data_IF_436092985747
#
_entry.id   IF_436092985747
#
_cell.length_a   1.000
_cell.length_b   1.000
_cell.length_c   1.000
_cell.angle_alpha   90.00
_cell.angle_beta   90.00
_cell.angle_gamma   90.00
#
_symmetry.space_group_name_H-M   'P 1'
#
loop_
_entity.id
_entity.type
_entity.pdbx_description
1 polymer ?
#
# COMPACT_ATOMS: atom_id res chain seq x y z
N UNK A 1 10.68 17.85 -35.87
CA UNK A 1 10.83 16.30 -35.52
C UNK A 1 10.65 16.33 -34.15
N UNK A 2 9.50 15.12 -34.60
CA UNK A 2 9.39 14.82 -32.66
C UNK A 2 9.66 13.52 -32.76
N UNK A 3 10.81 13.44 -31.66
CA UNK A 3 11.44 12.17 -30.75
C UNK A 3 10.33 11.15 -30.41
N UNK A 4 10.32 10.30 -31.10
CA UNK A 4 9.86 8.68 -31.15
C UNK A 4 10.13 8.70 -29.89
N UNK A 5 9.89 8.94 -28.41
CA UNK A 5 10.24 7.92 -27.23
C UNK A 5 9.58 6.76 -27.36
N UNK A 6 10.84 5.90 -27.36
CA UNK A 6 10.96 4.54 -27.33
C UNK A 6 9.93 4.15 -26.10
N UNK A 7 8.79 3.73 -26.39
CA UNK A 7 8.03 3.45 -25.16
C UNK A 7 8.59 2.06 -24.72
N UNK A 8 9.40 1.55 -23.84
CA UNK A 8 9.65 0.64 -23.01
C UNK A 8 8.99 -0.07 -23.43
N UNK A 9 8.68 -0.93 -23.91
CA UNK A 9 7.17 -2.03 -23.44
C UNK A 9 8.07 -3.31 -22.79
N UNK A 10 6.86 -3.07 -21.32
CA UNK A 10 6.95 -3.88 -20.04
C UNK A 10 5.92 -5.30 -20.61
N UNK A 11 6.77 -6.58 -20.47
CA UNK A 11 5.96 -7.61 -20.59
C UNK A 11 5.32 -7.73 -19.33
N UNK A 12 4.09 -8.36 -19.52
CA UNK A 12 2.96 -8.69 -18.40
C UNK A 12 3.00 -9.99 -18.41
N UNK A 13 3.41 -10.72 -16.90
CA UNK A 13 2.74 -11.95 -16.93
C UNK A 13 1.67 -11.90 -15.79
N UNK A 14 1.02 -12.49 -16.22
CA UNK A 14 -0.70 -12.64 -15.51
C UNK A 14 -1.07 -14.10 -15.50
N UNK A 15 -1.31 -14.17 -13.61
CA UNK A 15 -1.11 -15.03 -12.74
C UNK A 15 -2.38 -15.45 -12.43
N UNK A 16 -3.19 -16.56 -12.84
CA UNK A 16 -4.76 -16.37 -12.91
C UNK A 16 -4.82 -17.56 -11.59
N UNK A 17 -5.78 -16.93 -10.65
CA UNK A 17 -6.08 -18.21 -9.87
C UNK A 17 -7.67 -18.23 -10.32
N UNK A 18 -7.33 -19.28 -11.08
CA UNK A 18 -9.16 -20.29 -10.84
C UNK A 18 -9.64 -19.57 -12.32
N UNK A 19 -9.79 -18.21 -12.26
CA UNK A 19 -10.66 -17.27 -13.07
C UNK A 19 -10.05 -16.47 -13.73
N UNK A 20 -9.52 -16.89 -15.29
CA UNK A 20 -9.49 -16.26 -16.33
C UNK A 20 -9.83 -14.78 -15.93
N UNK A 21 -8.86 -13.57 -16.82
CA UNK A 21 -9.21 -12.68 -16.76
C UNK A 21 -10.02 -11.98 -17.70
N UNK A 22 -11.28 -11.41 -17.49
CA UNK A 22 -11.79 -11.27 -18.36
C UNK A 22 -12.15 -10.85 -19.90
N UNK A 23 -12.29 -11.05 -20.70
CA UNK A 23 -11.57 -11.07 -22.77
C UNK A 23 -11.42 -9.84 -22.71
N UNK A 24 -12.48 -8.87 -22.41
CA UNK A 24 -12.16 -7.59 -22.30
C UNK A 24 -11.37 -6.65 -22.08
N UNK A 25 -10.60 -7.31 -20.66
CA UNK A 25 -9.26 -6.70 -20.53
C UNK A 25 -8.12 -7.27 -21.04
N UNK A 26 -8.41 -8.55 -21.69
CA UNK A 26 -7.29 -9.29 -22.40
C UNK A 26 -6.68 -8.56 -23.62
N UNK A 27 -7.96 -8.19 -24.62
CA UNK A 27 -7.81 -7.74 -26.06
C UNK A 27 -7.50 -6.25 -26.03
N UNK A 28 -8.13 -5.60 -24.80
CA UNK A 28 -7.33 -4.20 -24.56
C UNK A 28 -5.97 -3.67 -24.22
N UNK A 29 -5.50 -4.82 -23.62
CA UNK A 29 -3.89 -4.89 -23.23
C UNK A 29 -3.00 -5.42 -23.92
N UNK A 30 -3.60 -6.54 -25.21
CA UNK A 30 -2.98 -7.08 -26.64
C UNK A 30 -3.41 -5.38 -27.17
N UNK A 31 -4.25 -5.18 -27.75
CA UNK A 31 -4.55 -4.01 -28.33
C UNK A 31 -3.28 -2.43 -28.06
N UNK A 32 -3.31 -2.41 -26.71
CA UNK A 32 -2.25 -1.24 -26.20
C UNK A 32 -0.63 -1.63 -26.45
N UNK A 33 -0.08 -3.00 -26.88
CA UNK A 33 0.68 -3.54 -27.20
C UNK A 33 1.69 -3.98 -26.33
N UNK A 34 0.95 -4.65 -25.19
CA UNK A 34 1.74 -5.37 -23.89
C UNK A 34 1.78 -6.94 -24.56
N UNK A 35 3.03 -7.75 -24.97
CA UNK A 35 3.16 -8.82 -24.81
C UNK A 35 3.01 -9.20 -23.13
N UNK A 36 1.60 -10.37 -23.55
CA UNK A 36 0.95 -10.68 -22.24
C UNK A 36 1.12 -12.30 -22.47
N UNK A 37 1.70 -12.49 -21.13
CA UNK A 37 1.66 -14.08 -20.76
C UNK A 37 0.60 -14.58 -19.80
N UNK A 38 -0.10 -15.74 -19.99
CA UNK A 38 -0.93 -16.06 -19.18
C UNK A 38 -0.04 -17.31 -18.31
N UNK A 39 0.02 -17.22 -16.96
CA UNK A 39 0.26 -19.15 -15.71
C UNK A 39 -1.02 -18.89 -15.05
N UNK A 40 -1.00 -20.10 -14.40
CA UNK A 40 -1.96 -20.61 -13.35
C UNK A 40 -0.94 -21.13 -11.72
N UNK A 41 0.17 -21.48 -12.07
CA UNK A 41 0.88 -21.99 -11.07
C UNK A 41 2.06 -21.23 -10.89
N UNK A 42 2.84 -21.18 -9.73
CA UNK A 42 4.24 -20.81 -9.09
C UNK A 42 4.99 -20.83 -9.97
N UNK A 43 5.10 -22.57 -10.41
CA UNK A 43 5.94 -22.83 -11.32
C UNK A 43 6.22 -22.34 -12.33
N UNK A 44 5.31 -22.11 -13.26
CA UNK A 44 5.57 -21.15 -14.39
C UNK A 44 5.63 -19.88 -14.56
N UNK A 45 5.15 -18.99 -13.08
CA UNK A 45 5.37 -17.89 -13.10
C UNK A 45 7.01 -17.99 -12.52
N UNK A 46 7.93 -18.60 -11.87
CA UNK A 46 9.39 -19.02 -11.68
C UNK A 46 10.04 -18.52 -13.62
N UNK A 47 9.30 -19.55 -14.04
CA UNK A 47 9.94 -20.04 -15.39
C UNK A 47 9.56 -18.91 -15.83
N UNK A 48 8.30 -17.88 -16.41
CA UNK A 48 8.39 -17.05 -17.17
C UNK A 48 9.01 -15.81 -16.77
N UNK A 49 9.22 -15.78 -15.64
CA UNK A 49 10.27 -14.36 -15.40
C UNK A 49 11.74 -14.63 -15.70
N UNK A 50 12.07 -15.77 -16.14
CA UNK A 50 13.32 -16.11 -16.69
C UNK A 50 13.61 -15.40 -18.05
N UNK A 51 12.13 -15.95 -18.81
CA UNK A 51 12.28 -14.76 -20.28
C UNK A 51 12.06 -13.88 -20.40
N UNK A 52 10.97 -13.25 -19.83
CA UNK A 52 10.63 -12.31 -20.28
C UNK A 52 11.38 -10.86 -19.80
N UNK A 53 11.31 -9.68 -20.74
CA UNK A 53 12.37 -8.67 -20.27
C UNK A 53 11.40 -7.44 -19.59
N UNK A 54 12.10 -6.99 -18.42
CA UNK A 54 11.29 -6.30 -17.38
C UNK A 54 9.68 -6.28 -17.38
N UNK A 55 9.49 -7.63 -16.57
CA UNK A 55 7.72 -7.68 -16.48
C UNK A 55 7.47 -6.99 -15.16
N UNK A 56 6.06 -6.89 -15.65
CA UNK A 56 5.13 -6.25 -14.64
C UNK A 56 4.11 -7.84 -14.29
N UNK A 57 4.01 -7.90 -12.67
CA UNK A 57 2.98 -8.98 -12.64
C UNK A 57 1.49 -8.19 -12.20
N UNK A 58 1.01 -9.46 -13.12
CA UNK A 58 -0.29 -8.85 -12.57
C UNK A 58 -1.16 -10.28 -12.30
N UNK A 59 -1.41 -10.12 -10.61
CA UNK A 59 -2.44 -11.23 -9.94
C UNK A 59 -3.18 -11.17 -9.77
N UNK A 60 -3.78 -12.08 -10.00
CA UNK A 60 -5.84 -12.26 -10.08
C UNK A 60 -6.30 -13.00 -9.23
N UNK A 61 -6.88 -12.76 -8.06
CA UNK A 61 -7.39 -13.34 -7.05
C UNK A 61 -8.61 -13.77 -7.44
N UNK A 62 -8.91 -13.84 -8.11
CA UNK A 62 -10.43 -13.81 -8.46
C UNK A 62 -11.47 -13.44 -7.13
N UNK A 63 -12.84 -13.81 -7.13
CA UNK A 63 -13.79 -13.03 -6.09
C UNK A 63 -13.45 -13.77 -4.75
N UNK A 64 -12.85 -14.23 -4.84
CA UNK A 64 -12.89 -15.14 -3.08
C UNK A 64 -12.03 -14.23 -1.77
N UNK A 65 -12.46 -14.29 -0.74
CA UNK A 65 -12.12 -13.61 -0.10
C UNK A 65 -10.91 -14.29 0.66
N UNK A 66 -10.26 -14.56 -0.07
CA UNK A 66 -8.81 -15.31 0.86
C UNK A 66 -7.69 -14.92 -0.20
N UNK A 67 -7.50 -13.66 -0.24
CA UNK A 67 -6.41 -13.30 -1.37
C UNK A 67 -4.95 -12.96 -0.56
N UNK A 68 -5.52 -12.51 0.69
CA UNK A 68 -4.24 -12.82 1.61
C UNK A 68 -3.55 -14.07 1.47
N UNK A 69 -4.37 -15.26 1.88
CA UNK A 69 -3.85 -16.06 2.45
C UNK A 69 -3.37 -17.13 0.85
N UNK A 70 -3.76 -16.65 -0.56
CA UNK A 70 -3.61 -17.00 -1.35
C UNK A 70 -1.73 -16.30 -1.74
N UNK A 71 -1.77 -15.30 -1.55
CA UNK A 71 -0.51 -14.37 -1.65
C UNK A 71 0.43 -14.80 -1.00
N UNK A 72 0.38 -14.79 0.55
CA UNK A 72 1.13 -15.33 1.64
C UNK A 72 2.06 -16.60 1.02
N UNK A 73 0.73 -17.87 0.78
CA UNK A 73 1.65 -19.13 0.81
C UNK A 73 1.94 -19.45 -0.84
N UNK A 74 1.72 -18.69 -2.08
CA UNK A 74 2.50 -18.93 -3.42
C UNK A 74 3.58 -17.87 -3.78
N UNK A 75 3.68 -16.36 -3.25
CA UNK A 75 4.51 -15.76 -3.63
C UNK A 75 5.29 -14.52 -2.38
N UNK A 76 4.61 -14.66 -1.28
CA UNK A 76 5.42 -13.69 -0.04
C UNK A 76 6.99 -14.32 0.49
N UNK A 77 6.83 -15.66 -0.05
CA UNK A 77 7.83 -16.65 0.33
C UNK A 77 8.97 -16.90 -0.95
N UNK A 78 8.60 -15.96 -1.57
CA UNK A 78 9.54 -16.03 -3.16
C UNK A 78 10.39 -14.96 -3.35
N UNK A 79 11.69 -14.55 -3.02
CA UNK A 79 12.63 -13.72 -3.21
C UNK A 79 12.80 -13.54 -4.58
N UNK A 80 12.94 -14.38 -5.24
CA UNK A 80 12.91 -13.79 -7.11
C UNK A 80 11.58 -13.54 -7.44
N UNK A 81 10.56 -13.59 -6.91
CA UNK A 81 9.22 -12.81 -7.33
C UNK A 81 8.77 -11.14 -6.88
N UNK A 82 9.55 -11.32 -5.48
CA UNK A 82 9.48 -9.96 -5.14
C UNK A 82 10.36 -8.61 -5.55
N UNK A 83 11.35 -9.13 -6.24
CA UNK A 83 11.48 -8.60 -6.30
C UNK A 83 11.02 -7.35 -7.82
N UNK A 84 10.10 -8.33 -8.44
CA UNK A 84 9.26 -7.59 -9.96
C UNK A 84 7.94 -6.74 -8.95
N UNK A 85 7.83 -5.28 -10.19
CA UNK A 85 6.40 -4.53 -9.48
C UNK A 85 5.26 -5.59 -9.98
N UNK A 86 4.53 -5.60 -8.49
CA UNK A 86 3.10 -6.33 -8.96
C UNK A 86 1.79 -5.40 -9.13
N UNK A 87 0.97 -5.72 -9.55
CA UNK A 87 -1.12 -5.48 -9.73
C UNK A 87 -1.38 -6.34 -9.03
N UNK A 88 -2.03 -6.75 -7.64
CA UNK A 88 -2.70 -7.48 -7.38
C UNK A 88 -4.38 -7.24 -7.75
N UNK A 89 -5.23 -7.80 -8.08
CA UNK A 89 -6.49 -8.13 -8.59
C UNK A 89 -7.83 -8.76 -7.84
N UNK A 90 -9.00 -8.74 -7.47
CA UNK A 90 -9.78 -8.85 -6.75
C UNK A 90 -10.31 -8.27 -5.62
N UNK A 91 -11.34 -9.07 -4.78
CA UNK A 91 -12.35 -8.38 -4.19
C UNK A 91 -12.56 -7.60 -3.00
N UNK A 92 -11.32 -8.12 -2.04
CA UNK A 92 -10.57 -7.40 -0.82
C UNK A 92 -9.21 -7.33 -0.94
N UNK A 93 -8.48 -6.86 -2.30
CA UNK A 93 -7.09 -6.72 -2.51
C UNK A 93 -6.97 -5.35 -1.32
N UNK A 94 -7.70 -4.22 -1.37
CA UNK A 94 -7.16 -3.13 -0.84
C UNK A 94 -6.34 -2.74 0.45
N UNK A 95 -7.35 -4.11 1.44
CA UNK A 95 -6.32 -3.96 2.45
C UNK A 95 -4.85 -4.60 2.54
N UNK A 96 -4.42 -5.30 1.48
CA UNK A 96 -3.56 -5.40 1.50
C UNK A 96 -1.82 -5.05 0.56
N UNK A 97 -2.59 -3.46 0.83
CA UNK A 97 -1.39 -2.72 -0.15
C UNK A 97 -0.38 -2.37 0.45
N UNK A 98 -0.57 -1.44 1.77
CA UNK A 98 0.20 -2.01 2.69
C UNK A 98 1.11 -3.10 3.41
N UNK A 99 0.82 -4.27 3.02
CA UNK A 99 1.64 -5.47 3.25
C UNK A 99 2.42 -5.51 1.86
N UNK A 100 1.82 -5.40 0.79
CA UNK A 100 2.44 -6.19 -0.34
C UNK A 100 3.28 -5.11 -0.72
N UNK A 101 3.79 -3.55 -0.39
CA UNK A 101 4.67 -2.44 -0.11
C UNK A 101 5.24 -2.83 0.45
N UNK A 102 5.59 -3.34 1.65
CA UNK A 102 6.63 -3.94 2.25
C UNK A 102 7.23 -5.22 1.93
N UNK A 103 7.03 -6.40 1.25
CA UNK A 103 7.32 -7.25 0.34
C UNK A 103 7.94 -7.09 -0.87
N UNK A 104 7.45 -6.53 -1.84
CA UNK A 104 7.61 -6.10 -3.43
C UNK A 104 8.29 -4.87 -3.63
N UNK A 105 8.99 -4.71 -4.73
CA UNK A 105 9.53 -3.74 -4.93
C UNK A 105 9.03 -2.13 -5.36
N UNK A 106 7.53 -2.58 -5.75
CA UNK A 106 6.10 -1.98 -5.90
C UNK A 106 5.29 -2.52 -6.27
N UNK A 107 4.49 -2.18 -5.21
CA UNK A 107 3.24 -3.15 -5.35
C UNK A 107 1.76 -1.76 -5.50
N UNK A 108 0.80 -2.13 -6.21
CA UNK A 108 -0.12 -1.83 -6.09
C UNK A 108 -1.54 -2.56 -6.24
N UNK A 109 -3.07 -2.11 -5.83
CA UNK A 109 -3.89 -2.96 -5.69
C UNK A 109 -5.06 -2.58 -6.70
N UNK A 110 -5.89 -3.51 -7.41
CA UNK A 110 -7.40 -2.68 -7.80
C UNK A 110 -8.65 -4.15 -7.56
N UNK A 111 -9.54 -3.26 -6.74
CA UNK A 111 -10.66 -4.02 -6.58
C UNK A 111 -11.93 -4.26 -7.44
N UNK A 112 -12.06 -5.72 -7.38
CA UNK A 112 -13.24 -6.22 -8.58
C UNK A 112 -14.61 -5.59 -8.07
N UNK A 113 -15.46 -5.30 -9.12
CA UNK A 113 -15.45 -5.42 -10.31
C UNK A 113 -14.08 -4.17 -11.56
N UNK A 114 -13.81 -4.75 -12.43
CA UNK A 114 -12.56 -3.87 -13.40
C UNK A 114 -12.90 -3.61 -14.75
N UNK A 115 -12.64 -2.73 -14.75
CA UNK A 115 -12.52 -1.96 -15.92
C UNK A 115 -11.24 -1.92 -16.98
N UNK A 116 -10.92 -2.73 -17.97
CA UNK A 116 -10.11 -2.39 -18.74
C UNK A 116 -8.94 -0.77 -18.72
N UNK A 117 -9.37 0.18 -18.36
CA UNK A 117 -9.14 0.98 -18.33
C UNK A 117 -8.24 1.48 -16.79
N UNK A 118 -9.02 0.77 -16.07
CA UNK A 118 -8.62 0.71 -14.62
C UNK A 118 -7.19 -0.25 -14.45
N UNK A 119 -7.47 -1.33 -15.15
CA UNK A 119 -6.15 -1.97 -15.43
C UNK A 119 -4.77 -1.22 -16.05
N UNK A 120 -5.16 -0.58 -17.26
CA UNK A 120 -4.44 -0.01 -18.23
C UNK A 120 -3.86 1.35 -17.80
N UNK A 121 -4.43 2.05 -16.18
CA UNK A 121 -3.93 2.88 -15.82
C UNK A 121 -3.00 2.50 -14.62
N UNK A 122 -3.32 1.52 -13.68
CA UNK A 122 -2.14 0.70 -13.01
C UNK A 122 -1.03 0.17 -13.77
N UNK A 123 -1.08 -0.33 -14.37
CA UNK A 123 -0.36 -0.93 -15.77
C UNK A 123 0.93 0.38 -15.80
N UNK A 124 0.25 1.51 -16.51
CA UNK A 124 0.72 2.45 -16.78
C UNK A 124 1.91 3.48 -15.68
N UNK A 125 0.95 3.40 -14.17
CA UNK A 125 1.24 3.66 -13.05
C UNK A 125 2.46 3.13 -12.59
N UNK A 126 2.81 1.33 -12.37
CA UNK A 126 3.75 0.76 -12.01
C UNK A 126 4.76 1.16 -12.81
N UNK A 127 4.63 1.02 -14.48
CA UNK A 127 6.00 1.31 -15.72
C UNK A 127 6.26 2.59 -15.32
N UNK A 128 5.74 3.92 -15.08
CA UNK A 128 6.50 4.89 -14.84
C UNK A 128 6.91 4.99 -13.74
N UNK A 129 6.47 4.63 -12.36
CA UNK A 129 7.25 4.52 -11.11
C UNK A 129 8.72 3.35 -11.34
N UNK A 130 8.18 2.36 -11.78
CA UNK A 130 9.37 1.48 -11.84
C UNK A 130 10.66 1.75 -12.14
N UNK A 131 10.76 2.90 -13.37
CA UNK A 131 11.67 3.31 -14.17
C UNK A 131 12.38 4.50 -13.56
N UNK A 132 12.01 4.65 -12.75
CA UNK A 132 12.52 6.48 -11.61
C UNK A 132 13.37 6.01 -10.53
N UNK A 133 14.07 4.99 -10.92
CA UNK A 133 15.00 3.98 -9.83
C UNK A 133 13.95 3.55 -9.07
N UNK A 134 14.89 2.37 -8.20
CA UNK A 134 14.43 1.60 -7.05
C UNK A 134 14.11 2.69 -5.98
N UNK A 135 13.16 2.81 -5.32
CA UNK A 135 13.05 3.36 -3.80
C UNK A 135 14.12 2.24 -3.02
N UNK A 136 14.96 3.17 -2.61
CA UNK A 136 16.05 2.22 -1.63
C UNK A 136 14.95 1.32 -0.38
N UNK A 137 14.98 0.19 -0.74
CA UNK A 137 14.46 -0.40 0.13
C UNK A 137 14.72 -0.22 1.44
N UNK A 138 14.45 0.44 2.48
CA UNK A 138 14.69 0.35 3.62
C UNK A 138 15.24 -0.91 4.24
N UNK A 139 16.30 -0.72 4.18
CA UNK A 139 17.09 -2.47 4.82
C UNK A 139 17.17 -2.09 6.34
N UNK A 140 15.55 -3.48 6.67
CA UNK A 140 15.33 -3.51 7.99
C UNK A 140 16.56 -3.65 8.31
N UNK A 141 16.87 -3.00 9.46
CA UNK A 141 18.51 -3.22 10.52
C UNK A 141 18.40 -4.53 10.56
N UNK A 142 19.69 -5.06 10.44
CA UNK A 142 19.91 -6.67 10.56
C UNK A 142 20.83 -6.18 11.95
N UNK A 143 20.65 -6.95 13.18
CA UNK A 143 20.91 -6.46 14.50
C UNK A 143 21.09 -5.34 15.34
N UNK A 144 19.91 -4.84 15.84
CA UNK A 144 20.30 -4.10 17.36
C UNK A 144 21.55 -4.37 17.61
N UNK A 145 22.44 -3.21 17.56
CA UNK A 145 23.61 -2.58 18.16
C UNK A 145 22.99 -2.35 19.84
N UNK A 146 23.73 -2.75 20.98
CA UNK A 146 23.30 -2.29 21.63
C UNK A 146 23.15 -0.87 21.96
N UNK A 147 22.29 -0.31 23.01
CA UNK A 147 22.46 1.26 22.92
C UNK A 147 23.68 1.32 23.33
N UNK A 148 24.55 3.10 23.64
CA UNK A 148 25.93 3.45 24.29
C UNK A 148 24.99 3.28 25.37
N UNK A 149 25.77 3.77 26.69
CA UNK A 149 25.42 3.96 27.88
C UNK A 149 25.91 5.42 27.55
N UNK A 150 24.40 6.00 29.06
CA UNK A 150 24.00 7.27 29.22
C UNK A 150 25.40 7.69 29.94
N UNK A 151 26.45 9.20 30.05
CA UNK A 151 26.74 10.06 30.27
C UNK A 151 25.74 10.78 31.23
N UNK A 152 26.26 11.36 32.95
CA UNK A 152 25.72 11.69 33.87
C UNK A 152 25.24 13.27 34.02
N UNK A 153 25.36 13.94 32.70
CA UNK A 153 25.18 15.32 32.63
C UNK A 153 23.48 15.19 31.78
N UNK A 154 22.87 15.37 32.56
CA UNK A 154 21.37 15.88 32.51
C UNK A 154 20.52 16.84 32.08
N UNK A 155 21.19 17.01 30.79
CA UNK A 155 20.07 17.89 29.54
C UNK A 155 19.73 17.11 28.69
N UNK A 156 17.60 17.22 28.86
CA UNK A 156 17.16 16.96 27.77
C UNK A 156 16.72 17.39 26.48
N UNK A 157 17.29 16.51 25.60
CA UNK A 157 17.01 17.41 24.13
C UNK A 157 16.01 18.13 23.53
N UNK A 158 15.93 19.41 23.86
CA UNK A 158 14.08 19.74 23.58
C UNK A 158 14.00 19.50 22.49
N UNK A 159 12.76 18.87 21.96
CA UNK A 159 12.13 19.07 20.82
C UNK A 159 11.77 18.02 20.63
N UNK A 160 11.59 16.72 21.32
CA UNK A 160 11.00 15.29 21.12
C UNK A 160 9.93 15.00 22.43
N UNK A 161 9.32 14.77 22.49
CA UNK A 161 8.22 14.21 23.62
C UNK A 161 9.27 13.18 24.25
N UNK A 162 8.97 12.67 25.58
CA UNK A 162 9.79 11.63 25.73
C UNK A 162 9.33 10.41 25.63
N UNK A 163 8.63 9.97 25.32
CA UNK A 163 7.86 9.06 23.97
C UNK A 163 8.81 8.67 23.28
N UNK A 164 8.94 9.62 22.04
CA UNK A 164 9.59 9.46 20.82
C UNK A 164 11.11 9.28 21.18
N UNK A 165 11.77 9.52 22.39
CA UNK A 165 13.22 8.70 22.57
C UNK A 165 13.26 7.18 22.99
N UNK A 166 12.10 7.31 23.57
CA UNK A 166 12.40 5.47 23.95
C UNK A 166 12.06 4.56 22.77
N UNK A 167 11.35 5.23 21.55
CA UNK A 167 10.58 4.40 20.34
C UNK A 167 11.62 4.18 19.28
N UNK A 168 11.97 3.31 18.79
CA UNK A 168 12.71 2.97 17.45
C UNK A 168 11.94 3.44 16.43
N UNK A 169 10.60 3.87 16.05
CA UNK A 169 10.18 4.52 15.19
C UNK A 169 8.61 5.14 15.50
N UNK A 170 7.88 6.05 14.61
CA UNK A 170 6.66 6.18 14.68
C UNK A 170 5.42 5.01 14.56
N UNK A 171 5.64 4.20 14.06
CA UNK A 171 4.88 3.26 13.90
C UNK A 171 4.54 2.37 14.80
N UNK A 172 5.81 2.17 15.81
CA UNK A 172 6.08 1.32 16.91
C UNK A 172 5.50 2.22 18.16
N UNK A 173 5.28 3.42 18.49
CA UNK A 173 5.03 4.04 19.18
C UNK A 173 3.47 4.20 18.89
N UNK A 174 3.01 3.98 18.11
CA UNK A 174 1.67 3.85 17.17
C UNK A 174 1.20 2.48 18.09
N UNK A 175 1.68 0.73 17.55
CA UNK A 175 1.34 -0.25 17.85
C UNK A 175 1.04 -0.25 19.37
N UNK A 176 2.14 0.34 20.20
CA UNK A 176 2.51 0.68 21.66
C UNK A 176 0.97 1.09 22.30
N UNK A 177 1.14 2.47 22.15
CA UNK A 177 0.08 2.86 22.35
C UNK A 177 -1.33 2.31 21.68
N UNK A 178 -1.56 1.75 21.00
CA UNK A 178 -2.65 0.94 20.49
C UNK A 178 -2.67 -0.15 21.48
N UNK A 179 -2.00 -0.96 22.28
CA UNK A 179 -2.08 -2.06 23.20
C UNK A 179 -2.37 -1.06 24.36
N UNK A 180 -1.24 0.13 24.67
CA UNK A 180 -1.75 0.43 26.01
C UNK A 180 -3.09 1.53 26.13
N UNK A 181 -3.26 1.90 25.28
CA UNK A 181 -4.73 2.16 25.06
C UNK A 181 -5.72 1.26 25.31
N UNK A 182 -6.55 0.86 26.30
CA UNK A 182 -7.87 -0.10 26.96
C UNK A 182 -9.02 0.21 25.86
N UNK A 183 -8.50 1.03 24.90
CA UNK A 183 -9.58 1.40 23.79
C UNK A 183 -10.46 0.14 22.93
N UNK A 184 -9.02 -0.91 23.52
CA UNK A 184 -9.88 -2.30 22.56
C UNK A 184 -10.92 -2.84 23.88
N UNK A 185 -10.83 -2.70 25.21
CA UNK A 185 -11.57 -3.27 26.45
C UNK A 185 -12.95 -2.37 26.64
N UNK A 186 -13.43 -0.99 26.30
CA UNK A 186 -14.33 -0.50 25.86
C UNK A 186 -15.15 -1.27 24.41
N UNK A 187 -15.82 -1.47 24.23
CA UNK A 187 -17.22 -1.59 22.75
C UNK A 187 -17.01 0.08 22.16
N UNK A 188 -16.16 0.74 21.98
CA UNK A 188 -16.43 1.76 21.31
C UNK A 188 -17.14 2.25 20.19
N UNK A 189 -17.96 1.16 19.48
CA UNK A 189 -19.12 1.12 19.14
C UNK A 189 -18.56 0.93 17.34
N UNK A 190 -17.38 0.03 17.29
CA UNK A 190 -16.43 -0.18 15.99
C UNK A 190 -17.62 -0.50 14.84
N UNK A 191 -19.17 -0.52 15.12
CA UNK A 191 -20.04 -0.62 13.85
C UNK A 191 -20.50 0.59 13.52
N UNK A 192 -20.33 1.63 14.18
CA UNK A 192 -20.32 2.87 13.78
C UNK A 192 -19.61 3.70 12.86
N UNK A 193 -17.92 3.38 13.04
CA UNK A 193 -17.24 4.13 12.34
C UNK A 193 -17.26 4.14 10.93
N UNK A 194 -16.97 2.11 10.72
CA UNK A 194 -17.62 2.20 8.94
C UNK A 194 -18.55 2.91 8.81
N UNK A 195 -19.88 3.15 9.09
CA UNK A 195 -21.03 3.43 8.87
C UNK A 195 -20.90 4.94 8.51
N UNK A 196 -20.29 5.80 9.44
CA UNK A 196 -19.83 7.41 9.13
C UNK A 196 -18.90 7.64 8.64
N UNK A 197 -17.75 6.79 7.94
CA UNK A 197 -16.61 6.77 6.77
C UNK A 197 -17.22 7.04 5.32
N UNK A 198 -18.71 7.19 5.34
CA UNK A 198 -18.84 7.63 3.63
C UNK A 198 -19.10 9.13 3.89
N UNK A 199 -17.57 9.35 3.11
CA UNK A 199 -17.09 10.84 3.17
C UNK A 199 -17.82 12.38 3.69
N UNK A 200 -19.21 12.54 4.31
CA UNK A 200 -19.74 13.57 4.64
C UNK A 200 -19.52 14.15 6.05
N UNK A 201 -19.41 13.33 6.69
CA UNK A 201 -19.40 13.30 8.27
C UNK A 201 -18.93 14.31 8.48
N UNK A 202 -17.03 14.40 8.05
CA UNK A 202 -15.77 15.32 8.21
C UNK A 202 -15.60 16.80 7.23
N UNK A 203 -16.58 16.87 6.27
CA UNK A 203 -17.06 18.24 5.47
C UNK A 203 -18.12 18.86 6.09
N UNK A 204 -19.00 17.62 7.21
CA UNK A 204 -19.67 18.50 7.90
C UNK A 204 -20.01 18.73 9.04
N UNK A 205 -18.93 20.03 9.35
CA UNK A 205 -19.25 20.78 10.58
C UNK A 205 -18.68 20.06 12.36
N UNK A 206 -17.62 19.75 12.39
CA UNK A 206 -16.98 20.31 13.59
C UNK A 206 -15.72 19.42 14.01
N UNK A 207 -14.89 19.06 13.17
CA UNK A 207 -13.53 18.21 13.84
C UNK A 207 -12.51 19.09 13.16
N UNK A 208 -12.51 19.90 12.37
CA UNK A 208 -11.56 20.63 12.04
C UNK A 208 -11.74 22.60 12.80
N UNK A 209 -10.04 22.61 12.89
CA UNK A 209 -10.18 24.33 13.28
C UNK A 209 -10.81 25.13 13.01
N UNK A 210 -11.44 26.26 13.14
CA UNK A 210 -12.47 26.95 12.80
C UNK A 210 -11.60 28.15 12.40
N UNK A 211 -9.85 28.55 12.75
CA UNK A 211 -9.02 29.05 12.19
C UNK A 211 -9.12 28.98 10.70
N UNK A 212 -8.81 29.61 9.91
CA UNK A 212 -8.81 29.14 8.29
C UNK A 212 -7.74 28.49 8.31
N UNK A 213 -6.42 29.69 8.86
CA UNK A 213 -4.86 29.07 8.28
C UNK A 213 -4.77 27.65 9.22
N UNK A 214 -4.89 27.17 10.31
CA UNK A 214 -4.55 26.21 10.83
C UNK A 214 -5.63 24.97 10.17
N UNK A 215 -6.98 24.88 9.67
CA UNK A 215 -7.72 24.24 9.01
C UNK A 215 -6.88 23.86 7.32
N UNK A 216 -6.40 25.25 6.99
CA UNK A 216 -5.65 24.93 5.70
C UNK A 216 -4.47 24.26 5.56
N UNK A 217 -4.12 24.14 6.71
CA UNK A 217 -2.35 23.53 7.30
C UNK A 217 -2.67 21.68 7.58
N UNK A 218 -3.95 21.59 8.15
CA UNK A 218 -4.44 20.13 8.36
C UNK A 218 -5.07 19.79 7.00
N UNK A 219 -5.48 20.24 5.99
CA UNK A 219 -6.19 19.69 4.85
C UNK A 219 -4.96 19.39 3.89
N UNK A 220 -3.91 20.13 4.06
CA UNK A 220 -2.57 19.82 3.52
C UNK A 220 -1.61 18.94 4.18
N UNK A 221 -1.55 18.49 5.05
CA UNK A 221 -1.31 17.34 5.83
C UNK A 221 -2.52 16.04 5.73
N UNK A 222 -3.54 16.28 5.52
CA UNK A 222 -4.30 15.17 5.16
C UNK A 222 -4.00 14.63 3.80
N UNK A 223 -3.84 15.60 2.61
CA UNK A 223 -3.51 15.33 1.47
C UNK A 223 -2.26 15.11 0.96
N UNK A 224 -1.32 15.41 1.87
CA UNK A 224 0.14 14.79 1.13
C UNK A 224 0.22 13.22 2.42
N UNK A 225 -0.58 13.05 3.43
CA UNK A 225 -0.64 11.64 3.60
C UNK A 225 -1.45 10.89 3.37
N UNK A 226 -2.12 10.97 2.62
CA UNK A 226 -2.88 9.91 1.31
C UNK A 226 -4.31 9.81 1.91
N UNK A 227 -4.64 8.91 1.21
CA UNK A 227 -6.04 8.26 2.15
C UNK A 227 -6.02 7.68 3.33
N UNK A 228 -4.88 6.68 3.82
CA UNK A 228 -5.09 6.46 5.54
C UNK A 228 -4.32 7.20 5.74
N UNK A 229 -3.23 7.77 6.03
CA UNK A 229 -3.24 8.91 7.19
C UNK A 229 -4.30 10.20 6.99
N UNK A 230 -4.97 10.46 6.34
CA UNK A 230 -6.32 11.11 5.70
C UNK A 230 -7.32 10.69 7.01
N UNK A 231 -7.62 9.05 7.16
CA UNK A 231 -8.96 8.61 7.29
C UNK A 231 -8.06 8.04 8.93
N UNK A 232 -7.04 8.17 8.85
CA UNK A 232 -6.49 8.15 10.23
C UNK A 232 -6.16 9.46 11.41
N UNK A 233 -6.11 10.53 10.71
CA UNK A 233 -6.39 11.69 11.70
C UNK A 233 -7.65 12.31 11.70
N UNK A 234 -8.65 12.16 10.49
CA UNK A 234 -10.06 11.81 10.93
C UNK A 234 -10.55 11.09 12.07
N UNK A 235 -9.67 9.81 12.48
CA UNK A 235 -10.26 8.76 13.43
C UNK A 235 -9.47 9.48 15.09
N UNK A 236 -8.37 10.12 14.63
CA UNK A 236 -7.96 10.29 16.17
C UNK A 236 -8.62 11.73 16.79
N UNK A 237 -9.12 12.70 15.67
CA UNK A 237 -9.73 13.63 15.75
C UNK A 237 -11.39 13.11 16.41
N UNK A 238 -12.00 12.18 16.12
CA UNK A 238 -13.25 11.74 16.46
C UNK A 238 -13.15 11.04 17.57
N UNK A 239 -12.25 10.45 17.74
CA UNK A 239 -11.82 9.69 19.45
C UNK A 239 -11.49 10.91 20.40
N UNK A 240 -11.26 12.17 20.34
CA UNK A 240 -10.41 13.43 20.95
C UNK A 240 -11.72 14.30 21.57
N UNK A 241 -12.81 13.90 20.44
CA UNK A 241 -13.85 15.42 20.51
C UNK A 241 -15.07 14.11 21.33
N UNK A 242 -14.91 13.15 21.08
CA UNK A 242 -15.98 11.84 21.97
C UNK A 242 -15.54 11.90 23.39
N UNK A 243 -14.28 12.10 23.95
CA UNK A 243 -14.17 11.75 25.66
C UNK A 243 -14.35 13.49 26.23
#
# INVERSE_FOLDING_TARGET
MSSKQAHLKHDLLVVQRGEALPAKIRDHLQHKGFTTRYVTSTKEVLESLRELISPILLIHCGEKDDASEYLAANFLSLPDVLQFPVVVLGKDVDALESELNNHFSLATTLRTPLTPQDVLAAVNYIAKNYRSGRPEVPKIPTAAKEPPALDEDGVPYKGLHPTYASEASLPNLFFKQIREFKLLEKNLGGSKYPRQAHTTFFDEERFLPREMDVRNHCLSVMTQAGKWGRLHLERVAYLLDAM
#
